data_IF_677167323128
#
_entry.id   IF_677167323128
#
_cell.length_a   1.000
_cell.length_b   1.000
_cell.length_c   1.000
_cell.angle_alpha   90.00
_cell.angle_beta   90.00
_cell.angle_gamma   90.00
#
_symmetry.space_group_name_H-M   'P 1'
#
loop_
_entity.id
_entity.type
_entity.pdbx_description
1 polymer ?
#
# COMPACT_ATOMS: atom_id res chain seq x y z
N UNK A 1 -1.87 -16.64 3.31
CA UNK A 1 -1.77 -15.74 1.99
C UNK A 1 -0.76 -14.63 2.01
N UNK A 2 0.17 -15.00 1.02
CA UNK A 2 1.48 -14.27 0.83
C UNK A 2 1.74 -12.67 0.87
N UNK A 3 1.70 -11.90 1.32
CA UNK A 3 2.16 -10.37 1.25
C UNK A 3 3.58 -10.12 0.72
N UNK A 4 3.49 -9.40 -0.17
CA UNK A 4 4.68 -8.43 -0.45
C UNK A 4 4.90 -6.71 -0.17
N UNK A 5 6.19 -6.54 0.00
CA UNK A 5 6.39 -5.73 0.29
C UNK A 5 7.74 -5.29 -0.51
N UNK A 6 7.59 -4.12 -0.89
CA UNK A 6 8.63 -3.71 -2.54
C UNK A 6 9.30 -2.63 -2.12
N UNK A 7 10.90 -2.04 -1.86
CA UNK A 7 11.80 -1.60 -1.45
C UNK A 7 12.74 -0.99 -2.73
N UNK A 8 13.35 0.12 -2.30
CA UNK A 8 14.63 0.13 -3.01
C UNK A 8 15.74 -0.50 -2.22
N UNK A 9 16.38 -1.46 -2.57
CA UNK A 9 17.50 -2.67 -2.29
C UNK A 9 18.09 -1.59 -1.13
N UNK A 10 19.09 -0.25 -1.72
CA UNK A 10 19.66 0.45 -0.35
C UNK A 10 19.21 0.91 0.68
N UNK A 11 17.93 1.33 0.51
CA UNK A 11 17.53 2.05 1.71
C UNK A 11 17.10 0.85 3.02
N UNK A 12 17.25 -0.71 2.36
CA UNK A 12 16.19 -1.61 3.56
C UNK A 12 14.79 -1.70 3.13
N UNK A 13 13.86 -2.62 3.73
CA UNK A 13 12.53 -2.71 3.77
C UNK A 13 12.25 -1.43 4.73
N UNK A 14 10.51 -1.52 4.57
CA UNK A 14 9.39 -0.78 5.53
C UNK A 14 10.11 0.79 6.02
N UNK A 15 10.59 1.56 5.15
CA UNK A 15 10.97 2.79 5.50
C UNK A 15 9.60 3.71 4.65
N UNK A 16 8.36 4.02 5.97
CA UNK A 16 7.09 5.03 5.34
C UNK A 16 7.84 6.19 5.48
N UNK A 17 8.15 7.27 4.36
CA UNK A 17 7.85 8.44 4.04
C UNK A 17 6.78 9.10 5.57
N UNK A 18 5.45 8.50 5.58
CA UNK A 18 4.64 9.08 6.34
C UNK A 18 5.14 9.22 7.94
N UNK A 19 6.52 8.80 8.40
CA UNK A 19 6.93 8.27 9.31
C UNK A 19 8.07 9.63 9.78
N UNK A 20 8.02 10.39 8.94
CA UNK A 20 9.30 11.52 8.99
C UNK A 20 7.88 12.70 9.13
N UNK A 21 8.49 14.04 9.54
CA UNK A 21 8.27 15.56 9.75
C UNK A 21 7.84 15.91 8.26
N UNK A 22 7.43 16.67 7.89
CA UNK A 22 7.00 17.42 6.79
C UNK A 22 8.00 17.78 6.13
N UNK A 23 8.93 18.58 6.49
CA UNK A 23 10.02 19.17 5.74
C UNK A 23 11.20 17.74 5.25
N UNK A 24 10.96 16.99 6.06
CA UNK A 24 11.90 16.17 6.11
C UNK A 24 11.47 14.88 4.90
N UNK A 25 10.16 14.55 5.13
CA UNK A 25 9.68 13.90 4.16
C UNK A 25 9.89 14.62 2.60
N UNK A 26 9.77 16.35 2.67
CA UNK A 26 9.75 16.76 1.20
C UNK A 26 11.20 16.82 1.26
N UNK A 27 11.95 16.65 1.64
CA UNK A 27 13.63 16.42 1.30
C UNK A 27 13.80 14.69 0.72
N UNK A 28 13.00 13.95 0.90
CA UNK A 28 12.99 12.75 0.50
C UNK A 28 12.72 12.47 -0.74
N UNK A 29 11.54 13.23 -0.71
CA UNK A 29 10.76 13.40 -1.85
C UNK A 29 11.52 13.82 -3.70
N UNK A 30 12.12 15.19 -2.95
CA UNK A 30 13.00 16.36 -3.68
C UNK A 30 14.36 15.38 -4.12
N UNK A 31 14.93 14.44 -3.20
CA UNK A 31 16.08 13.45 -3.70
C UNK A 31 16.11 12.90 -4.53
N UNK A 32 14.34 11.89 -4.25
CA UNK A 32 14.29 11.13 -5.30
C UNK A 32 14.18 11.86 -6.45
N UNK A 33 13.19 13.19 -6.58
CA UNK A 33 13.70 13.45 -8.10
C UNK A 33 14.37 13.96 -8.82
N UNK A 34 15.17 14.48 -8.06
CA UNK A 34 16.59 14.75 -8.48
C UNK A 34 17.82 13.69 -9.03
N UNK A 35 18.03 12.51 -8.05
CA UNK A 35 18.94 11.69 -7.93
C UNK A 35 18.15 10.80 -9.12
N UNK A 36 16.85 10.18 -9.08
CA UNK A 36 16.45 9.11 -10.23
C UNK A 36 15.09 9.46 -10.80
N UNK A 37 15.02 10.23 -11.64
CA UNK A 37 13.84 11.42 -12.40
C UNK A 37 12.94 10.05 -13.01
N UNK A 38 13.80 8.85 -13.65
CA UNK A 38 13.51 7.88 -14.43
C UNK A 38 12.23 6.95 -13.84
N UNK A 39 12.58 6.74 -12.87
CA UNK A 39 11.98 5.87 -11.31
C UNK A 39 10.13 6.14 -11.27
N UNK A 40 9.35 5.05 -10.95
CA UNK A 40 7.98 5.77 -10.80
C UNK A 40 7.81 6.78 -9.39
N UNK A 41 8.14 6.52 -8.47
CA UNK A 41 8.17 7.44 -7.34
C UNK A 41 8.63 8.72 -8.05
N UNK A 42 9.86 9.06 -8.46
CA UNK A 42 10.40 10.68 -8.84
C UNK A 42 8.92 11.29 -9.38
N UNK A 43 7.83 10.76 -10.29
CA UNK A 43 6.98 11.17 -10.98
C UNK A 43 5.46 11.29 -10.17
N UNK A 44 5.50 11.57 -8.52
CA UNK A 44 4.78 12.09 -7.60
C UNK A 44 4.75 13.59 -7.85
N UNK A 45 3.46 13.70 -7.37
CA UNK A 45 2.66 15.31 -7.36
C UNK A 45 3.33 16.06 -6.36
N UNK A 46 3.03 17.02 -6.14
CA UNK A 46 3.52 18.38 -5.31
C UNK A 46 2.94 18.05 -4.09
N UNK A 47 1.46 17.81 -4.35
CA UNK A 47 0.51 17.13 -3.61
C UNK A 47 0.40 15.84 -2.78
N UNK A 48 1.50 15.40 -2.99
CA UNK A 48 1.87 13.85 -2.38
C UNK A 48 1.72 13.29 -0.94
N UNK A 49 2.38 13.98 -0.51
CA UNK A 49 2.29 13.93 1.16
C UNK A 49 0.73 14.22 1.88
N UNK A 50 0.67 15.53 1.25
CA UNK A 50 -0.64 15.97 1.67
C UNK A 50 -1.77 14.68 2.08
N UNK A 51 -2.14 14.52 0.13
CA UNK A 51 -2.87 13.15 0.17
C UNK A 51 -2.75 12.08 0.84
N UNK A 52 -1.33 11.75 0.50
CA UNK A 52 -1.06 9.95 1.58
C UNK A 52 -1.66 10.42 3.00
N UNK A 53 -0.76 11.55 3.38
CA UNK A 53 -1.95 11.38 5.17
C UNK A 53 -3.12 11.35 5.36
N UNK A 54 -4.06 12.43 4.42
CA UNK A 54 -5.66 12.34 4.43
C UNK A 54 -5.95 11.03 4.48
N UNK A 55 -5.54 10.16 3.13
CA UNK A 55 -5.68 8.36 2.93
C UNK A 55 -5.48 7.52 4.05
N UNK A 56 -4.43 8.05 4.51
CA UNK A 56 -3.65 7.21 6.13
C UNK A 56 -4.96 7.28 6.75
N UNK A 57 -5.16 8.37 7.16
CA UNK A 57 -6.13 8.84 8.08
C UNK A 57 -7.76 8.39 7.62
N UNK A 58 -8.29 7.93 6.54
CA UNK A 58 -9.34 7.43 6.16
C UNK A 58 -9.15 6.17 6.53
N UNK A 59 -8.17 5.74 5.94
CA UNK A 59 -7.76 4.00 6.39
C UNK A 59 -8.31 3.40 7.83
N UNK A 60 -7.58 4.42 8.61
CA UNK A 60 -7.55 4.07 9.99
C UNK A 60 -8.65 4.22 10.49
N UNK A 61 -9.45 5.18 10.38
CA UNK A 61 -11.05 5.42 10.54
C UNK A 61 -11.64 4.54 10.44
N UNK A 62 -11.63 3.79 9.24
CA UNK A 62 -12.36 3.11 8.45
C UNK A 62 -11.90 1.77 9.01
N UNK A 63 -10.91 1.66 9.35
CA UNK A 63 -10.20 0.23 9.89
C UNK A 63 -10.91 0.06 11.64
N UNK A 64 -10.76 1.13 12.33
CA UNK A 64 -11.29 1.32 13.92
C UNK A 64 -12.40 0.63 13.46
N UNK A 65 -13.91 1.65 12.76
CA UNK A 65 -15.36 1.06 13.04
C UNK A 65 -15.52 -0.31 12.90
N UNK A 66 -14.51 -1.46 12.30
CA UNK A 66 -14.76 -2.58 11.65
C UNK A 66 -13.70 -3.34 13.17
N UNK A 67 -13.61 -2.41 14.48
CA UNK A 67 -12.81 -3.19 15.22
C UNK A 67 -11.15 -4.01 15.05
N UNK A 68 -10.59 -3.14 13.51
CA UNK A 68 -9.44 -3.23 13.79
C UNK A 68 -8.48 -2.69 14.78
N UNK A 69 -7.49 -3.50 14.83
CA UNK A 69 -6.49 -3.39 15.79
C UNK A 69 -5.31 -2.09 15.00
N UNK A 70 -5.29 -1.31 15.51
CA UNK A 70 -3.79 -0.18 15.40
C UNK A 70 -2.86 -0.20 16.30
N UNK A 71 -1.43 -0.33 16.09
CA UNK A 71 -0.40 -1.07 16.82
C UNK A 71 0.67 0.43 16.42
N UNK A 72 0.76 0.64 15.48
CA UNK A 72 1.84 1.82 14.75
C UNK A 72 0.49 2.76 14.21
N UNK A 73 1.05 3.88 13.93
CA UNK A 73 0.10 5.03 13.27
C UNK A 73 0.26 4.87 11.90
N UNK A 74 1.70 4.77 11.11
CA UNK A 74 1.51 4.39 10.05
C UNK A 74 1.76 2.86 9.62
N UNK A 75 0.81 2.35 8.25
CA UNK A 75 0.89 1.44 7.83
C UNK A 75 2.54 0.81 7.32
N UNK A 76 2.86 0.07 7.60
CA UNK A 76 3.70 -1.04 6.58
C UNK A 76 2.77 -1.21 5.24
N UNK A 77 3.20 -0.87 4.28
CA UNK A 77 2.19 -1.11 3.03
C UNK A 77 2.63 -2.13 2.24
N UNK A 78 1.98 -3.14 1.97
CA UNK A 78 2.42 -4.34 1.27
C UNK A 78 0.97 -4.80 0.29
N UNK A 79 1.50 -6.23 -0.50
CA UNK A 79 0.67 -6.14 -1.70
C UNK A 79 0.59 -7.87 -1.90
N UNK A 80 -1.10 -8.20 -1.43
CA UNK A 80 -1.73 -8.99 -1.85
C UNK A 80 -0.79 -10.15 -2.95
N UNK A 81 -0.32 -11.31 -3.13
CA UNK A 81 0.98 -11.99 -4.04
C UNK A 81 1.86 -11.09 -4.90
N UNK A 82 2.63 -11.65 -5.61
CA UNK A 82 3.61 -11.24 -6.56
C UNK A 82 2.97 -10.05 -7.13
N UNK A 83 3.54 -9.03 -7.66
CA UNK A 83 2.83 -7.80 -8.05
C UNK A 83 4.00 -7.15 -9.55
N UNK A 84 4.33 -7.47 -10.63
CA UNK A 84 5.32 -7.60 -11.13
C UNK A 84 5.17 -5.90 -11.65
N UNK A 85 3.92 -5.39 -11.60
CA UNK A 85 4.27 -3.74 -11.67
C UNK A 85 5.02 -2.69 -10.61
N UNK A 86 5.20 -3.35 -9.45
CA UNK A 86 6.29 -2.64 -8.23
C UNK A 86 8.02 -3.12 -8.89
N UNK A 87 8.52 -3.82 -10.24
CA UNK A 87 9.80 -4.26 -10.58
C UNK A 87 10.64 -3.03 -11.24
N UNK A 88 9.60 -2.22 -11.37
CA UNK A 88 9.93 -0.63 -12.11
C UNK A 88 9.91 0.13 -11.27
N UNK A 89 9.73 0.32 -9.90
CA UNK A 89 9.07 1.34 -8.61
C UNK A 89 10.57 1.94 -8.59
N UNK A 90 11.62 1.19 -8.15
CA UNK A 90 12.97 1.45 -7.66
C UNK A 90 13.90 1.44 -8.41
N UNK A 91 14.98 1.76 -8.22
CA UNK A 91 16.58 1.54 -9.63
C UNK A 91 16.88 -0.10 -8.93
N UNK A 92 17.07 -0.35 -7.60
CA UNK A 92 17.26 -1.93 -7.42
C UNK A 92 16.19 -2.06 -6.98
N UNK A 93 15.00 -2.92 -7.41
CA UNK A 93 13.87 -3.21 -6.70
C UNK A 93 14.35 -4.69 -5.99
N UNK A 94 14.42 -4.28 -4.25
CA UNK A 94 13.87 -5.73 -3.74
C UNK A 94 12.51 -5.94 -3.17
N UNK A 95 12.35 -7.20 -2.43
CA UNK A 95 11.02 -7.55 -1.67
C UNK A 95 10.90 -8.79 -0.79
N UNK A 96 10.36 -8.15 0.30
CA UNK A 96 10.49 -9.78 1.18
C UNK A 96 8.94 -10.15 1.33
N UNK A 97 8.76 -11.41 1.92
CA UNK A 97 7.59 -11.75 1.74
C UNK A 97 7.26 -12.32 3.05
N UNK A 98 5.71 -12.08 3.62
CA UNK A 98 5.43 -12.32 4.68
C UNK A 98 4.26 -13.42 4.62
N UNK A 99 4.59 -14.45 5.26
CA UNK A 99 2.60 -15.16 5.33
C UNK A 99 1.71 -14.15 6.39
N UNK A 100 0.71 -14.10 5.91
CA UNK A 100 -0.43 -13.92 7.08
C UNK A 100 -0.38 -14.79 8.27
N UNK A 101 -0.24 -16.04 7.91
CA UNK A 101 -0.12 -16.79 9.46
C UNK A 101 1.10 -16.42 10.76
N UNK A 102 1.83 -15.57 9.69
CA UNK A 102 2.59 -15.14 10.76
C UNK A 102 2.20 -13.53 11.33
N UNK A 103 1.08 -13.05 10.61
CA UNK A 103 0.24 -11.86 12.01
C UNK A 103 -0.22 -11.61 12.40
N UNK A 104 -1.18 -11.02 13.32
CA UNK A 104 -2.48 -10.83 13.72
C UNK A 104 -3.08 -10.54 12.51
N UNK A 105 -4.21 -11.02 12.15
CA UNK A 105 -5.05 -10.66 11.35
C UNK A 105 -5.55 -9.47 11.42
N UNK A 106 -6.42 -9.66 13.19
CA UNK A 106 -7.02 -8.11 13.05
C UNK A 106 -6.21 -6.42 12.91
N UNK A 107 -4.46 -6.93 12.57
CA UNK A 107 -3.56 -5.53 12.22
C UNK A 107 -3.47 -5.56 10.67
N UNK A 108 -4.27 -6.62 10.30
CA UNK A 108 -4.14 -6.30 8.75
C UNK A 108 -5.65 -5.70 7.86
N UNK A 109 -5.43 -4.67 7.47
CA UNK A 109 -6.62 -3.84 6.68
C UNK A 109 -6.29 -3.55 4.75
N UNK A 110 -7.44 -3.71 3.87
CA UNK A 110 -6.48 -4.03 2.44
C UNK A 110 -7.97 -3.26 1.77
N UNK A 111 -7.36 -3.03 0.48
CA UNK A 111 -7.92 -2.09 -0.45
C UNK A 111 -7.91 -3.03 -1.67
N UNK A 112 -8.83 -3.38 -1.95
CA UNK A 112 -8.75 -4.09 -3.70
C UNK A 112 -8.47 -2.75 -4.72
N UNK A 113 -7.44 -2.84 -5.17
CA UNK A 113 -7.00 -1.60 -5.63
C UNK A 113 -5.89 -0.90 -4.83
N UNK A 114 -5.41 0.20 -5.14
CA UNK A 114 -5.22 1.09 -4.26
C UNK A 114 -5.80 2.11 -4.01
N UNK A 115 -5.68 2.33 -2.69
CA UNK A 115 -6.45 3.11 -1.71
C UNK A 115 -6.65 4.52 -1.91
N UNK A 116 -5.41 5.67 -3.26
CA UNK A 116 -6.02 6.84 -3.68
C UNK A 116 -7.07 6.48 -3.97
N UNK A 117 -7.37 5.79 -5.70
CA UNK A 117 -8.55 5.83 -5.87
C UNK A 117 -9.43 5.39 -5.83
N UNK A 118 -9.36 4.45 -4.58
CA UNK A 118 -10.35 4.05 -3.70
C UNK A 118 -11.27 4.86 -3.14
N UNK A 119 -10.92 5.96 -2.46
CA UNK A 119 -11.58 7.06 -1.53
C UNK A 119 -10.96 8.69 -1.94
N UNK A 120 -10.56 8.93 -3.22
CA UNK A 120 -10.83 9.97 -3.93
C UNK A 120 -11.66 10.57 -4.22
N UNK A 121 -12.85 9.92 -4.16
CA UNK A 121 -13.95 9.94 -5.39
C UNK A 121 -13.97 10.52 -6.26
N UNK A 122 -12.62 10.77 -7.32
CA UNK A 122 -12.56 10.89 -8.66
C UNK A 122 -13.35 9.46 -9.53
N UNK A 123 -13.05 8.72 -8.89
CA UNK A 123 -13.63 7.13 -9.54
C UNK A 123 -14.82 6.78 -9.69
N UNK A 124 -15.63 6.95 -10.00
CA UNK A 124 -17.20 6.77 -10.16
C UNK A 124 -17.62 6.05 -11.12
N UNK A 125 -17.08 4.47 -11.15
CA UNK A 125 -17.74 3.26 -11.94
C UNK A 125 -18.88 2.61 -10.75
N UNK A 126 -19.14 2.64 -9.50
CA UNK A 126 -20.23 1.65 -9.28
C UNK A 126 -19.91 0.38 -9.07
N UNK A 127 -18.45 0.40 -8.85
CA UNK A 127 -17.71 -1.15 -8.75
C UNK A 127 -17.83 -1.47 -7.35
N UNK A 128 -17.77 -2.24 -6.39
CA UNK A 128 -18.69 -2.62 -4.98
C UNK A 128 -17.31 -2.24 -4.43
N UNK A 129 -16.18 -2.29 -4.71
CA UNK A 129 -14.99 -2.21 -3.97
C UNK A 129 -14.32 -0.38 -3.66
N UNK A 130 -15.26 0.39 -4.41
CA UNK A 130 -14.86 2.20 -4.17
C UNK A 130 -15.33 2.32 -2.72
N UNK A 131 -14.92 3.12 -2.44
CA UNK A 131 -14.90 3.59 -1.19
C UNK A 131 -14.71 2.79 0.07
N UNK A 132 -14.34 1.79 0.44
CA UNK A 132 -14.23 0.42 1.04
C UNK A 132 -13.10 0.15 1.62
N UNK A 133 -13.11 -0.12 2.96
CA UNK A 133 -11.92 -0.79 3.04
C UNK A 133 -12.34 -2.16 3.74
N UNK A 134 -11.29 -3.32 3.67
CA UNK A 134 -11.61 -4.65 3.93
C UNK A 134 -11.13 -5.36 5.33
N UNK A 135 -11.47 -5.92 5.68
CA UNK A 135 -10.92 -6.67 7.14
C UNK A 135 -10.41 -8.39 6.48
N UNK A 136 -9.48 -8.69 6.86
CA UNK A 136 -8.71 -10.17 6.24
C UNK A 136 -10.34 -11.14 5.26
N UNK A 137 -10.97 -10.98 6.26
CA UNK A 137 -12.42 -12.27 5.89
C UNK A 137 -12.96 -11.25 5.02
N UNK A 138 -12.83 -10.50 5.30
CA UNK A 138 -13.61 -9.46 4.31
C UNK A 138 -13.10 -9.24 2.82
N UNK A 139 -11.84 -9.26 2.51
CA UNK A 139 -11.59 -9.14 1.37
C UNK A 139 -11.06 -10.63 0.44
N UNK A 140 -11.24 -11.94 1.12
CA UNK A 140 -11.42 -13.40 0.59
C UNK A 140 -12.39 -13.07 -0.40
N UNK A 141 -13.76 -13.14 -0.19
CA UNK A 141 -14.48 -12.81 -1.03
C UNK A 141 -14.79 -12.06 -2.35
N UNK A 142 -13.63 -11.25 -1.84
CA UNK A 142 -13.88 -9.94 -3.29
C UNK A 142 -12.74 -10.69 -4.14
N UNK A 143 -11.71 -11.13 -3.36
CA UNK A 143 -10.36 -11.85 -4.54
C UNK A 143 -11.34 -13.05 -5.15
N UNK A 144 -12.35 -13.74 -4.58
CA UNK A 144 -12.55 -14.74 -5.07
C UNK A 144 -13.50 -14.47 -6.08
N UNK A 145 -14.07 -13.60 -5.91
CA UNK A 145 -15.17 -13.13 -6.84
C UNK A 145 -14.61 -12.08 -7.74
N UNK A 146 -13.50 -11.38 -8.41
CA UNK A 146 -13.30 -10.75 -9.16
C UNK A 146 -11.66 -11.19 -9.69
N UNK A 147 -11.10 -12.44 -8.96
CA UNK A 147 -9.51 -12.78 -9.26
C UNK A 147 -8.34 -11.27 -8.69
N UNK A 148 -7.08 -11.23 -8.74
CA UNK A 148 -5.91 -10.13 -8.52
C UNK A 148 -5.95 -9.62 -9.28
N UNK A 149 -6.09 -8.07 -9.60
CA UNK A 149 -5.98 -7.35 -10.25
C UNK A 149 -4.38 -7.07 -10.90
N UNK A 150 -3.43 -7.82 -10.66
CA UNK A 150 -2.18 -7.95 -11.01
C UNK A 150 -2.22 -8.96 -12.46
N UNK A 151 -3.29 -10.01 -12.47
CA UNK A 151 -3.28 -10.96 -12.76
C UNK A 151 -4.18 -10.83 -14.30
N UNK A 152 -5.50 -10.12 -13.96
CA UNK A 152 -6.69 -9.49 -14.98
C UNK A 152 -6.43 -8.26 -15.18
N UNK A 153 -5.88 -7.22 -14.78
CA UNK A 153 -5.63 -6.09 -15.14
C UNK A 153 -4.18 -5.30 -14.84
N UNK A 154 -2.82 -5.94 -15.66
CA UNK A 154 -1.52 -5.42 -14.94
C UNK A 154 -1.43 -4.28 -15.33
N UNK A 155 -1.85 -3.85 -16.74
CA UNK A 155 -1.86 -2.54 -18.06
C UNK A 155 -3.03 -1.40 -17.54
N UNK A 156 -3.45 -1.50 -16.58
CA UNK A 156 -4.45 -0.43 -16.02
C UNK A 156 -5.60 0.14 -16.74
N UNK A 157 -5.51 -1.18 -17.93
CA UNK A 157 -6.77 -1.24 -19.07
C UNK A 157 -8.12 -1.14 -18.66
N UNK A 158 -8.39 -1.51 -17.20
CA UNK A 158 -10.22 -1.79 -16.80
C UNK A 158 -10.33 -1.09 -15.94
N UNK A 159 -9.57 -0.34 -15.56
CA UNK A 159 -9.32 1.37 -14.09
C UNK A 159 -8.10 0.79 -13.62
N UNK A 160 -8.09 1.42 -12.10
CA UNK A 160 -6.68 2.14 -11.36
C UNK A 160 -6.23 0.83 -10.64
N UNK A 161 -7.38 -0.86 -10.34
CA UNK A 161 -6.63 -1.54 -9.87
C UNK A 161 -5.70 -2.44 -10.74
N UNK A 162 -4.86 -2.55 -10.04
CA UNK A 162 -3.41 -3.29 -10.34
C UNK A 162 -2.73 -4.23 -9.74
N UNK A 163 -3.57 -4.15 -8.15
CA UNK A 163 -2.82 -4.60 -6.99
C UNK A 163 -4.08 -5.20 -6.52
N UNK A 164 -4.23 -5.84 -4.88
CA UNK A 164 -4.75 -5.62 -3.91
C UNK A 164 -3.78 -5.02 -2.96
N UNK A 165 -4.02 -3.96 -2.32
CA UNK A 165 -3.22 -3.12 -1.07
C UNK A 165 -3.42 -3.37 0.31
N UNK A 166 -2.27 -4.28 0.90
CA UNK A 166 -2.86 -4.33 2.45
C UNK A 166 -1.75 -3.11 3.14
N UNK A 167 -2.44 -2.76 4.34
CA UNK A 167 -2.09 -2.06 5.19
C UNK A 167 -2.09 -2.66 6.37
N UNK A 168 -0.76 -3.50 7.20
CA UNK A 168 -0.26 -3.79 7.97
C UNK A 168 0.00 -2.36 9.54
N UNK A 169 -1.18 -2.62 10.15
CA UNK A 169 -1.10 -2.25 11.41
C UNK A 169 -0.19 -2.29 12.00
N UNK A 170 0.89 -2.98 12.21
CA UNK A 170 2.16 -3.54 13.77
C UNK A 170 3.19 -3.46 13.02
N UNK A 171 4.01 -3.92 13.78
CA UNK A 171 5.63 -4.03 13.88
C UNK A 171 5.73 -5.30 14.23
N UNK A 172 4.66 -6.15 15.11
CA UNK A 172 5.19 -7.71 15.18
C UNK A 172 5.00 -8.61 14.00
N UNK A 173 5.57 -9.51 14.30
CA UNK A 173 5.68 -10.25 12.91
C UNK A 173 6.66 -9.80 11.99
N UNK A 174 7.43 -8.83 11.84
CA UNK A 174 7.69 -7.80 11.06
C UNK A 174 9.11 -7.44 11.82
N UNK A 175 9.72 -7.84 12.74
CA UNK A 175 10.45 -6.98 13.77
C UNK A 175 12.05 -7.39 12.98
N UNK A 176 11.87 -8.74 12.58
CA UNK A 176 13.80 -9.04 11.95
C UNK A 176 13.82 -8.66 10.64
N UNK A 177 13.15 -7.52 9.82
CA UNK A 177 13.13 -6.44 8.82
C UNK A 177 13.03 -5.04 9.31
N UNK A 178 12.51 -4.91 10.23
CA UNK A 178 12.14 -4.00 10.81
C UNK A 178 13.90 -3.51 11.60
N UNK A 179 14.48 -2.46 11.07
CA UNK A 179 15.40 -1.94 11.60
C UNK A 179 15.61 -0.76 12.65
#
# INVERSE_FOLDING_TARGET
MKLYHYYEKSNGPFRNISDLPDRDAEAVLQRIRTDHPDIFLAKRPEDYLQKRRRFEGILREEFIKKGGLIERETPHYMVVEACPFFEKWYEHTAWITVDTDDLDLRTLSFTYGDSHPTFSGKIRDGKEYRNRLYTYEEILPVIDRYGLPQDWNPDFRYGPECYVEVQVWTDRGLEKWIG
#
